data_IF_448551354975
#
_entry.id   IF_448551354975
#
_cell.length_a   1.000
_cell.length_b   1.000
_cell.length_c   1.000
_cell.angle_alpha   90.00
_cell.angle_beta   90.00
_cell.angle_gamma   90.00
#
_symmetry.space_group_name_H-M   'P 1'
#
loop_
_entity.id
_entity.type
_entity.pdbx_description
1 polymer ?
#
# COMPACT_ATOMS: atom_id res chain seq x y z
N UNK A 1 19.62 -8.37 1.98
CA UNK A 1 19.00 -7.86 2.90
C UNK A 1 17.60 -9.11 2.83
N UNK A 2 16.77 -9.02 1.60
CA UNK A 2 15.81 -9.82 1.96
C UNK A 2 16.02 -11.40 2.14
N UNK A 3 17.11 -12.05 1.34
CA UNK A 3 17.71 -13.03 2.32
C UNK A 3 18.22 -13.35 3.98
N UNK A 4 18.63 -12.23 4.24
CA UNK A 4 18.51 -11.96 5.68
C UNK A 4 17.51 -11.76 6.57
N UNK A 5 16.30 -11.60 6.25
CA UNK A 5 15.00 -11.77 6.73
C UNK A 5 14.33 -13.00 6.43
N UNK A 6 14.90 -14.04 5.99
CA UNK A 6 14.39 -14.71 5.56
C UNK A 6 12.86 -14.85 4.69
N UNK A 7 12.96 -13.71 3.74
CA UNK A 7 12.08 -13.47 2.95
C UNK A 7 11.73 -14.51 1.54
N UNK A 8 10.91 -14.86 0.87
CA UNK A 8 11.14 -16.20 -0.40
C UNK A 8 11.57 -15.59 -2.00
N UNK A 9 12.03 -16.56 -2.22
CA UNK A 9 12.63 -16.16 -3.60
C UNK A 9 11.39 -15.10 -4.29
N UNK A 10 9.92 -15.13 -4.48
CA UNK A 10 9.18 -14.10 -5.04
C UNK A 10 9.86 -12.69 -4.86
N UNK A 11 10.35 -12.43 -3.71
CA UNK A 11 10.48 -10.84 -2.96
C UNK A 11 11.68 -10.54 -3.30
N UNK A 12 12.93 -11.42 -4.07
CA UNK A 12 14.15 -11.46 -4.63
C UNK A 12 13.86 -11.22 -6.73
N UNK A 13 15.09 -10.28 -6.46
CA UNK A 13 15.06 -10.23 -8.18
C UNK A 13 15.55 -11.15 -8.89
N UNK A 14 16.07 -12.17 -8.46
CA UNK A 14 16.55 -13.91 -9.13
C UNK A 14 14.98 -14.36 -9.07
N UNK A 15 14.04 -14.33 -8.64
CA UNK A 15 13.10 -15.16 -7.99
C UNK A 15 11.73 -13.95 -9.01
N UNK A 16 11.94 -13.00 -9.83
CA UNK A 16 10.92 -11.84 -10.49
C UNK A 16 10.38 -10.96 -10.00
N UNK A 17 10.69 -11.09 -8.70
CA UNK A 17 10.27 -9.59 -7.27
C UNK A 17 11.19 -8.63 -7.73
N UNK A 18 12.01 -8.27 -6.60
CA UNK A 18 12.47 -6.96 -6.57
C UNK A 18 12.26 -6.63 -4.64
N UNK A 19 13.03 -4.70 -4.78
CA UNK A 19 12.90 -4.41 -3.65
C UNK A 19 13.35 -2.90 -4.02
N UNK A 20 12.97 -1.45 -3.69
CA UNK A 20 13.23 -0.68 -4.05
C UNK A 20 13.91 0.03 -2.56
N UNK A 21 15.11 0.99 -3.04
CA UNK A 21 15.37 1.92 -1.68
C UNK A 21 14.31 3.03 -2.09
N UNK A 22 13.94 3.47 -0.90
CA UNK A 22 13.41 4.51 -0.74
C UNK A 22 13.53 5.59 0.44
N UNK A 23 13.25 6.96 0.73
CA UNK A 23 14.08 7.97 1.49
C UNK A 23 13.09 7.48 3.09
N UNK A 24 11.95 7.46 2.81
CA UNK A 24 10.64 7.26 4.11
C UNK A 24 9.58 5.84 3.91
N UNK A 25 9.36 5.56 4.70
CA UNK A 25 8.01 4.78 4.98
C UNK A 25 6.92 5.52 4.80
N UNK A 26 6.90 6.70 4.60
CA UNK A 26 5.85 7.23 3.79
C UNK A 26 5.80 7.25 2.21
N UNK A 27 7.04 7.50 1.93
CA UNK A 27 7.12 7.29 0.23
C UNK A 27 6.70 5.83 0.09
N UNK A 28 7.39 5.00 0.36
CA UNK A 28 7.34 3.48 0.39
C UNK A 28 5.11 3.22 0.34
N UNK A 29 4.76 3.37 1.33
CA UNK A 29 3.48 3.28 1.41
C UNK A 29 2.44 4.25 0.74
N UNK A 30 2.96 5.39 -0.10
CA UNK A 30 2.01 5.70 -1.23
C UNK A 30 2.25 5.04 -2.49
N UNK A 31 3.73 4.64 -2.87
CA UNK A 31 3.70 3.97 -3.87
C UNK A 31 3.26 2.58 -3.72
N UNK A 32 3.08 1.93 -2.82
CA UNK A 32 2.78 0.75 -2.45
C UNK A 32 0.95 0.89 -2.83
N UNK A 33 0.19 2.12 -2.17
CA UNK A 33 -1.23 1.97 -2.45
C UNK A 33 -1.49 2.90 -3.65
N UNK A 34 -0.76 2.96 -4.23
CA UNK A 34 -0.88 4.11 -5.64
C UNK A 34 -0.95 2.53 -6.67
N UNK A 35 0.15 2.16 -6.66
CA UNK A 35 0.20 0.61 -7.00
C UNK A 35 -1.08 -0.36 -6.79
N UNK A 36 -1.21 -0.21 -5.76
CA UNK A 36 -2.79 -1.10 -5.40
C UNK A 36 -4.13 -0.68 -6.14
N UNK A 37 -3.99 0.78 -5.95
CA UNK A 37 -5.22 1.60 -6.85
C UNK A 37 -5.54 1.27 -7.76
N UNK A 38 -4.10 1.34 -8.67
CA UNK A 38 -4.11 1.26 -10.22
C UNK A 38 -4.26 -0.33 -10.52
N UNK A 39 -4.32 -1.36 -9.89
CA UNK A 39 -4.79 -2.65 -10.34
C UNK A 39 -5.97 -2.98 -9.97
N UNK A 40 -6.67 -2.42 -9.22
CA UNK A 40 -8.02 -2.23 -8.69
C UNK A 40 -8.86 -1.66 -9.31
N UNK A 41 -8.48 -0.42 -9.85
CA UNK A 41 -9.24 0.44 -11.01
C UNK A 41 -9.48 -0.12 -12.42
N UNK A 42 -8.08 -0.79 -13.18
CA UNK A 42 -8.02 -1.76 -14.12
C UNK A 42 -9.06 -2.69 -13.83
N UNK A 43 -9.22 -3.47 -13.25
CA UNK A 43 -10.04 -4.71 -13.58
C UNK A 43 -12.14 -3.80 -12.88
N UNK A 44 -12.05 -2.94 -12.48
CA UNK A 44 -13.47 -2.55 -11.89
C UNK A 44 -14.13 -1.18 -12.29
N UNK A 45 -12.70 -0.90 -13.12
CA UNK A 45 -13.11 0.30 -13.67
C UNK A 45 -12.89 1.88 -13.36
N UNK A 46 -12.35 3.45 -13.57
CA UNK A 46 -12.62 4.53 -12.63
C UNK A 46 -13.13 4.86 -11.72
N UNK A 47 -14.26 4.71 -12.00
CA UNK A 47 -15.44 5.08 -10.58
C UNK A 47 -15.39 4.38 -9.87
N UNK A 48 -14.79 3.07 -9.89
CA UNK A 48 -14.35 2.57 -8.66
C UNK A 48 -14.02 3.04 -7.62
N UNK A 49 -12.74 3.83 -7.68
CA UNK A 49 -12.04 4.85 -6.21
C UNK A 49 -12.88 5.34 -5.63
N UNK A 50 -14.29 5.39 -5.50
CA UNK A 50 -15.33 5.74 -4.35
C UNK A 50 -15.75 4.63 -3.50
N UNK A 51 -15.11 3.73 -4.12
CA UNK A 51 -15.68 2.64 -3.26
C UNK A 51 -14.30 1.51 -2.91
N UNK A 52 -13.44 2.01 -3.10
CA UNK A 52 -11.93 0.87 -2.86
C UNK A 52 -11.99 2.05 -1.01
N UNK A 53 -11.51 0.68 -0.42
CA UNK A 53 -11.24 0.77 1.03
C UNK A 53 -9.85 0.54 1.10
N UNK A 54 -9.22 1.63 2.54
CA UNK A 54 -8.16 1.23 2.95
C UNK A 54 -8.43 0.67 4.23
N UNK A 55 -7.40 -0.39 5.26
CA UNK A 55 -8.00 -1.00 6.52
C UNK A 55 -6.86 -0.85 7.01
N UNK A 56 -6.54 -0.46 8.63
CA UNK A 56 -5.10 -0.13 9.26
C UNK A 56 -5.72 -0.09 10.77
N UNK A 57 -4.65 -0.70 11.49
CA UNK A 57 -4.77 -0.69 12.87
C UNK A 57 -4.85 0.48 13.51
N UNK A 58 -5.40 0.55 14.34
CA UNK A 58 -5.15 1.97 15.44
C UNK A 58 -3.76 2.63 15.84
N UNK A 59 -3.27 1.30 16.46
CA UNK A 59 -1.53 1.35 16.23
C UNK A 59 -0.73 1.59 15.13
N UNK A 60 -1.62 1.82 13.95
CA UNK A 60 -0.78 2.27 13.08
C UNK A 60 -0.08 3.38 12.65
N UNK A 61 0.97 4.02 12.57
CA UNK A 61 1.68 5.34 11.94
C UNK A 61 1.14 5.85 11.44
N UNK A 62 0.93 7.05 11.50
CA UNK A 62 -0.44 7.86 10.74
C UNK A 62 0.17 8.07 9.19
N UNK A 63 1.06 7.86 8.57
CA UNK A 63 1.49 7.20 7.50
C UNK A 63 0.83 6.84 6.40
N UNK A 64 -0.02 5.98 6.71
CA UNK A 64 -1.17 4.91 5.89
C UNK A 64 -2.20 5.98 6.19
N UNK A 65 -2.80 6.93 6.89
CA UNK A 65 -3.91 7.52 6.76
C UNK A 65 -3.41 8.87 5.84
N UNK A 66 -2.04 9.28 5.81
CA UNK A 66 -1.53 10.18 4.73
C UNK A 66 -1.51 9.88 3.78
N UNK A 67 -1.07 8.39 3.40
CA UNK A 67 -0.67 7.85 1.92
C UNK A 67 -1.96 7.46 1.85
N UNK A 68 -3.40 7.15 2.36
CA UNK A 68 -4.20 6.66 1.49
C UNK A 68 -4.91 7.66 1.27
N UNK A 69 -4.89 9.39 1.68
CA UNK A 69 -5.58 10.64 1.67
C UNK A 69 -4.75 10.98 0.03
N UNK A 70 -3.46 10.63 0.28
CA UNK A 70 -2.16 11.27 -1.27
C UNK A 70 -2.94 9.90 -2.72
N UNK A 71 -2.91 8.92 -2.03
CA UNK A 71 -3.75 7.84 -3.42
C UNK A 71 -4.62 8.22 -4.12
N UNK A 72 -5.84 9.27 -3.02
CA UNK A 72 -7.22 9.57 -3.74
C UNK A 72 -8.23 8.64 -3.06
N UNK A 73 -8.01 8.15 -2.18
CA UNK A 73 -8.68 7.22 -1.26
C UNK A 73 -9.87 7.89 -0.08
N UNK A 74 -10.54 8.29 -0.59
CA UNK A 74 -11.84 8.94 0.38
C UNK A 74 -11.80 8.65 1.91
N UNK A 75 -11.88 9.95 2.61
CA UNK A 75 -11.83 9.78 3.87
C UNK A 75 -12.88 8.99 4.88
N UNK A 76 -13.74 8.81 4.27
CA UNK A 76 -14.82 7.76 4.97
C UNK A 76 -14.35 6.26 4.80
N UNK A 77 -13.28 6.37 3.93
CA UNK A 77 -13.31 5.02 3.24
C UNK A 77 -11.47 4.41 3.91
N UNK A 78 -11.68 4.92 4.77
CA UNK A 78 -10.05 4.98 5.29
C UNK A 78 -10.61 4.08 6.69
N UNK A 79 -10.34 2.65 7.23
CA UNK A 79 -10.88 2.34 8.54
C UNK A 79 -9.66 1.79 9.18
N UNK A 80 -10.40 2.68 10.10
CA UNK A 80 -9.22 2.01 11.91
C UNK A 80 -9.50 0.90 12.36
N UNK A 81 -8.70 -0.16 12.65
CA UNK A 81 -9.80 -1.63 12.96
C UNK A 81 -8.81 -1.25 14.79
N UNK A 82 -9.94 -1.33 15.49
CA UNK A 82 -9.30 -0.96 17.03
C UNK A 82 -8.51 -2.30 17.61
N UNK A 83 -7.83 -2.31 18.55
CA UNK A 83 -6.63 -3.49 18.69
C UNK A 83 -6.86 -3.28 20.20
#
# INVERSE_FOLDING_TARGET
>A
MARLVGLPERFLFSGGGGGGLHDSTCEAAVSTLAAARYRALSSLGHEAILRLVVYASDQSHYTFQKGARIAGIPLPNFRVIPT
#
